data_IF_189333324354
#
_entry.id   IF_189333324354
#
_cell.length_a   1.000
_cell.length_b   1.000
_cell.length_c   1.000
_cell.angle_alpha   90.00
_cell.angle_beta   90.00
_cell.angle_gamma   90.00
#
_symmetry.space_group_name_H-M   'P 1'
#
loop_
_entity.id
_entity.type
_entity.pdbx_description
1 polymer ?
#
# COMPACT_ATOMS: atom_id res chain seq x y z
N UNK A 1 -49.61 24.94 -44.44
CA UNK A 1 -49.85 24.10 -43.38
C UNK A 1 -48.38 23.32 -42.64
N UNK A 2 -47.59 24.31 -41.78
CA UNK A 2 -46.12 23.89 -41.31
C UNK A 2 -45.95 22.83 -40.08
N UNK A 3 -46.01 21.83 -40.12
CA UNK A 3 -45.65 20.77 -38.47
C UNK A 3 -44.32 21.02 -38.15
N UNK A 4 -44.45 21.64 -37.00
CA UNK A 4 -43.29 21.94 -36.79
C UNK A 4 -42.83 20.82 -35.55
N UNK A 5 -41.77 19.30 -35.53
CA UNK A 5 -42.28 18.64 -34.77
C UNK A 5 -40.52 19.26 -33.67
N UNK A 6 -40.82 19.03 -32.62
CA UNK A 6 -39.72 19.37 -31.28
C UNK A 6 -39.49 17.93 -30.84
N UNK A 7 -38.34 18.05 -31.27
CA UNK A 7 -37.26 16.89 -30.63
C UNK A 7 -37.05 17.37 -29.58
N UNK A 8 -37.82 16.20 -28.27
CA UNK A 8 -37.25 16.44 -27.33
C UNK A 8 -35.67 15.43 -26.87
N UNK A 9 -34.64 15.93 -26.71
CA UNK A 9 -33.57 15.60 -26.64
C UNK A 9 -33.29 15.05 -25.24
N UNK A 10 -33.80 14.09 -24.38
CA UNK A 10 -33.03 13.48 -23.47
C UNK A 10 -31.74 13.35 -22.94
N UNK A 11 -31.31 14.13 -22.05
CA UNK A 11 -29.98 14.02 -21.81
C UNK A 11 -29.85 13.34 -20.50
N UNK A 12 -29.15 11.91 -20.99
CA UNK A 12 -28.88 10.86 -19.69
C UNK A 12 -27.90 11.56 -18.91
N UNK A 13 -27.92 12.30 -17.93
CA UNK A 13 -27.23 12.52 -17.07
C UNK A 13 -26.45 11.04 -16.77
N UNK A 14 -24.98 10.83 -16.96
CA UNK A 14 -24.44 9.14 -16.33
C UNK A 14 -23.82 9.83 -15.01
N UNK A 15 -24.58 9.20 -13.75
CA UNK A 15 -24.38 9.12 -12.54
C UNK A 15 -22.56 8.93 -12.50
N UNK A 16 -21.65 9.61 -11.84
CA UNK A 16 -20.35 8.90 -11.69
C UNK A 16 -21.16 7.34 -10.85
N UNK A 17 -20.36 5.88 -11.36
CA UNK A 17 -20.03 5.17 -10.95
C UNK A 17 -19.80 5.07 -9.63
N UNK A 18 -19.96 5.09 -8.32
CA UNK A 18 -18.74 5.22 -7.01
C UNK A 18 -17.78 4.20 -6.58
N UNK A 19 -16.63 4.05 -6.81
CA UNK A 19 -15.49 2.97 -7.01
C UNK A 19 -16.24 2.40 -5.55
N UNK A 20 -16.55 0.66 -6.28
CA UNK A 20 -16.88 -0.38 -5.47
C UNK A 20 -15.65 -0.68 -4.46
N UNK A 21 -15.82 -0.31 -2.99
CA UNK A 21 -14.99 -0.82 -2.02
C UNK A 21 -14.84 -1.89 -1.98
N UNK A 22 -13.60 -2.61 -1.65
CA UNK A 22 -13.07 -3.61 -1.23
C UNK A 22 -13.25 -4.18 -0.07
N UNK A 23 -13.67 -5.09 0.79
CA UNK A 23 -13.64 -5.27 2.16
C UNK A 23 -12.19 -6.90 1.68
N UNK A 24 -11.96 -6.59 2.98
CA UNK A 24 -10.52 -6.81 3.65
C UNK A 24 -10.31 -7.14 5.19
N UNK A 25 -9.59 -8.18 5.17
CA UNK A 25 -9.32 -8.18 6.45
C UNK A 25 -8.37 -7.62 7.61
N UNK A 26 -7.53 -6.96 6.87
CA UNK A 26 -6.44 -6.09 7.10
C UNK A 26 -6.37 -4.89 6.03
N UNK A 27 -5.94 -3.65 5.75
CA UNK A 27 -5.36 -3.27 5.48
C UNK A 27 -3.97 -2.61 6.03
N UNK A 28 -2.84 -2.69 5.19
CA UNK A 28 -1.33 -3.64 5.92
C UNK A 28 -0.33 -2.34 5.08
N UNK A 29 0.39 -1.34 5.50
CA UNK A 29 1.08 -0.39 5.32
C UNK A 29 2.21 -1.18 6.12
N UNK A 30 3.27 -1.78 5.09
CA UNK A 30 4.61 -2.27 5.10
C UNK A 30 5.58 -0.75 5.34
N UNK A 31 5.72 -0.03 6.31
CA UNK A 31 6.66 0.78 6.25
C UNK A 31 8.19 0.84 6.42
N UNK A 32 9.12 0.38 5.52
CA UNK A 32 10.66 0.03 5.59
C UNK A 32 11.81 1.39 5.70
N UNK A 33 12.53 0.86 6.37
CA UNK A 33 13.60 2.27 6.56
C UNK A 33 14.42 2.16 4.85
N UNK A 34 14.74 2.66 4.54
CA UNK A 34 15.27 2.51 3.40
C UNK A 34 16.64 3.72 3.43
N UNK A 35 16.64 4.29 4.75
CA UNK A 35 17.90 5.64 4.82
C UNK A 35 19.09 5.25 4.30
N UNK A 36 19.97 6.44 4.80
CA UNK A 36 21.36 6.22 4.10
C UNK A 36 22.17 5.10 4.60
N UNK A 37 21.99 4.90 5.94
CA UNK A 37 22.57 3.67 6.76
C UNK A 37 21.88 2.16 6.50
N UNK A 38 21.28 1.84 5.68
CA UNK A 38 21.10 0.70 5.22
C UNK A 38 21.52 0.54 3.08
N UNK A 39 22.14 -0.35 3.12
CA UNK A 39 22.65 -0.97 1.98
C UNK A 39 22.17 -1.19 1.04
N UNK A 40 22.60 -1.49 -0.39
CA UNK A 40 21.75 -2.35 -1.16
C UNK A 40 21.80 -3.40 -0.78
N UNK A 41 22.42 -3.98 -0.76
CA UNK A 41 22.32 -5.51 -0.06
C UNK A 41 21.16 -5.91 0.87
N UNK A 42 21.41 -4.98 2.00
CA UNK A 42 20.61 -5.07 3.32
C UNK A 42 19.07 -4.71 2.36
N UNK A 43 18.64 -3.64 1.69
CA UNK A 43 17.61 -3.28 1.21
C UNK A 43 17.41 -4.45 0.31
N UNK A 44 17.94 -5.12 -0.67
CA UNK A 44 17.48 -6.66 -1.25
C UNK A 44 17.15 -7.37 -0.22
N UNK A 45 17.50 -7.66 0.69
CA UNK A 45 17.56 -8.85 1.86
C UNK A 45 16.10 -8.24 2.28
N UNK A 46 16.15 -7.43 2.63
CA UNK A 46 14.71 -6.74 3.42
C UNK A 46 13.42 -7.16 3.00
N UNK A 47 13.51 -6.34 1.03
CA UNK A 47 12.58 -6.98 0.23
C UNK A 47 12.36 -8.61 -0.42
N UNK A 48 13.28 -9.06 -0.17
CA UNK A 48 13.14 -10.70 0.05
C UNK A 48 12.26 -11.58 1.20
N UNK A 49 13.05 -10.83 2.00
CA UNK A 49 12.39 -11.06 3.72
C UNK A 49 10.67 -10.69 3.18
N UNK A 50 10.30 -9.91 3.42
CA UNK A 50 8.88 -9.44 3.19
C UNK A 50 8.10 -10.41 1.99
N UNK A 51 8.74 -10.71 0.95
CA UNK A 51 7.69 -11.32 -0.33
C UNK A 51 7.92 -12.86 0.02
N UNK A 52 9.04 -13.39 0.78
CA UNK A 52 9.21 -14.48 1.68
C UNK A 52 8.02 -15.01 2.47
N UNK A 53 7.70 -13.86 3.40
CA UNK A 53 6.85 -13.66 4.75
C UNK A 53 5.31 -13.98 3.84
N UNK A 54 5.24 -13.07 3.26
CA UNK A 54 3.90 -13.36 2.83
C UNK A 54 3.61 -14.58 1.79
N UNK A 55 4.47 -15.00 1.53
CA UNK A 55 4.19 -16.66 0.38
C UNK A 55 4.69 -17.68 1.34
N UNK A 56 4.90 -17.43 2.53
CA UNK A 56 4.79 -18.50 4.18
C UNK A 56 3.69 -19.07 3.92
N UNK A 57 3.40 -20.03 3.73
CA UNK A 57 2.28 -21.18 4.11
C UNK A 57 1.65 -20.94 4.92
N UNK A 58 2.04 -20.60 6.34
CA UNK A 58 1.49 -19.72 7.56
C UNK A 58 0.69 -18.63 7.63
N UNK A 59 1.57 -17.78 6.79
CA UNK A 59 0.79 -16.43 6.70
C UNK A 59 -0.18 -16.52 5.44
N UNK A 60 -0.09 -17.14 4.60
CA UNK A 60 -1.16 -17.38 3.76
C UNK A 60 -2.52 -18.26 4.29
N UNK A 61 -2.26 -19.74 5.32
CA UNK A 61 -3.09 -19.81 6.07
C UNK A 61 -4.16 -19.10 7.29
N UNK A 62 -3.28 -17.81 7.37
CA UNK A 62 -3.66 -16.87 8.55
C UNK A 62 -4.47 -16.03 7.77
N UNK A 63 -4.12 -15.43 6.48
CA UNK A 63 -4.91 -14.81 5.53
C UNK A 63 -6.30 -15.28 5.27
N UNK A 64 -6.52 -16.51 4.66
CA UNK A 64 -7.40 -17.44 4.21
C UNK A 64 -8.33 -17.53 5.77
N UNK A 65 -7.98 -18.02 6.32
CA UNK A 65 -8.67 -18.14 8.04
C UNK A 65 -9.38 -16.72 8.08
N UNK A 66 -9.20 -15.47 7.78
CA UNK A 66 -10.14 -14.69 8.06
C UNK A 66 -11.62 -14.58 7.70
N UNK A 67 -11.95 -13.41 7.93
CA UNK A 67 -13.51 -13.46 7.41
C UNK A 67 -13.64 -13.05 6.18
N UNK A 68 -12.67 -12.57 5.43
CA UNK A 68 -12.61 -12.33 3.99
C UNK A 68 -11.83 -12.99 3.21
N UNK A 69 -11.32 -13.36 3.92
CA UNK A 69 -9.87 -14.24 3.93
C UNK A 69 -9.03 -13.77 2.60
N UNK A 70 -9.02 -12.60 2.80
CA UNK A 70 -8.15 -11.52 1.83
C UNK A 70 -7.82 -10.53 2.86
N UNK A 71 -6.20 -9.64 2.76
CA UNK A 71 -5.67 -7.99 3.07
C UNK A 71 -5.23 -7.42 2.17
N UNK A 72 -5.20 -6.56 2.11
CA UNK A 72 -4.83 -5.22 1.63
C UNK A 72 -3.06 -4.83 1.67
N UNK A 73 -2.07 -4.94 0.75
CA UNK A 73 -1.03 -4.54 1.19
C UNK A 73 -0.40 -3.81 0.23
N UNK A 74 0.29 -2.64 1.12
CA UNK A 74 0.98 -1.43 0.96
C UNK A 74 2.37 -1.37 1.14
N UNK A 75 3.06 -1.06 -0.09
CA UNK A 75 4.63 -1.40 0.53
C UNK A 75 5.45 0.39 0.92
N UNK A 76 6.32 0.95 1.46
CA UNK A 76 6.53 2.26 1.12
C UNK A 76 7.78 1.89 1.93
N UNK A 77 8.64 2.67 1.03
CA UNK A 77 10.23 3.02 1.79
C UNK A 77 10.59 4.62 2.47
N UNK A 78 11.08 4.63 3.54
CA UNK A 78 11.13 5.78 3.83
C UNK A 78 12.82 6.49 4.67
N UNK A 79 12.90 7.52 4.41
CA UNK A 79 14.45 7.15 4.99
C UNK A 79 13.81 9.47 5.28
N UNK A 80 15.22 10.09 4.88
CA UNK A 80 15.00 11.08 5.48
C UNK A 80 13.63 12.32 5.48
N UNK A 81 13.21 13.34 6.02
CA UNK A 81 11.97 14.31 6.24
C UNK A 81 11.48 14.07 4.92
N UNK A 82 11.76 14.86 3.83
CA UNK A 82 11.17 14.23 2.07
C UNK A 82 11.56 13.56 1.41
N UNK A 83 11.88 12.40 2.01
CA UNK A 83 12.31 10.70 1.36
C UNK A 83 11.22 9.70 2.08
N UNK A 84 9.75 9.78 1.42
CA UNK A 84 9.20 8.81 1.36
C UNK A 84 8.28 8.54 0.37
N UNK A 85 8.29 7.18 -0.12
CA UNK A 85 7.50 6.69 -1.55
C UNK A 85 7.02 5.17 -1.23
N UNK A 86 5.89 5.17 -2.14
CA UNK A 86 5.33 3.72 -2.28
C UNK A 86 5.91 3.42 -3.42
N UNK A 87 6.29 2.08 -2.65
CA UNK A 87 7.24 1.28 -4.00
C UNK A 87 6.46 0.12 -4.52
N UNK A 88 5.19 -0.32 -3.59
CA UNK A 88 4.22 -1.37 -3.81
C UNK A 88 2.96 -0.48 -3.55
N UNK A 89 1.78 0.18 -4.24
CA UNK A 89 0.44 0.18 -4.15
C UNK A 89 -0.30 -0.93 -3.72
N UNK A 90 -1.41 -0.44 -3.20
CA UNK A 90 -2.30 -1.18 -2.88
C UNK A 90 -2.80 -2.60 -3.57
N UNK A 91 -2.31 -3.65 -2.55
CA UNK A 91 -2.73 -4.62 -3.57
C UNK A 91 -3.08 -5.85 -2.60
N UNK A 92 -4.07 -6.26 -3.00
CA UNK A 92 -5.07 -7.39 -2.56
C UNK A 92 -4.40 -8.72 -2.55
N UNK A 93 -3.93 -9.54 -1.32
CA UNK A 93 -3.64 -10.85 -0.92
C UNK A 93 -4.37 -11.74 -0.90
N UNK A 94 -4.93 -12.59 -1.57
CA UNK A 94 -5.79 -13.42 -1.43
C UNK A 94 -5.30 -15.03 -1.42
N UNK A 95 -4.24 -15.77 -1.40
CA UNK A 95 -3.70 -16.26 -1.98
C UNK A 95 -2.04 -16.54 -2.44
N UNK A 96 -1.52 -17.44 -3.14
CA UNK A 96 0.48 -17.65 -3.65
C UNK A 96 0.20 -16.98 -4.31
N UNK A 97 -0.49 -17.40 -5.31
CA UNK A 97 -0.91 -16.16 -6.84
C UNK A 97 -0.58 -15.05 -6.46
N UNK A 98 -1.23 -14.13 -5.75
CA UNK A 98 -1.28 -12.69 -5.37
C UNK A 98 0.11 -12.23 -4.63
N UNK A 99 0.23 -13.31 -3.35
CA UNK A 99 1.74 -12.70 -3.33
C UNK A 99 2.83 -12.89 -3.91
N UNK A 100 3.06 -13.80 -4.86
CA UNK A 100 4.31 -13.75 -5.41
C UNK A 100 4.33 -12.78 -6.31
N UNK A 101 2.77 -12.49 -7.38
CA UNK A 101 2.89 -11.00 -7.96
C UNK A 101 3.72 -9.80 -6.94
N UNK A 102 2.81 -9.83 -5.94
CA UNK A 102 3.03 -8.40 -4.95
C UNK A 102 4.85 -8.90 -4.87
N UNK A 103 5.74 -9.88 -4.42
CA UNK A 103 6.92 -10.02 -4.48
C UNK A 103 7.88 -9.72 -5.40
N UNK A 104 7.38 -10.28 -6.85
CA UNK A 104 7.56 -9.75 -7.74
C UNK A 104 7.98 -8.42 -8.36
N UNK A 105 7.26 -7.93 -7.63
CA UNK A 105 6.98 -5.69 -7.84
C UNK A 105 7.75 -5.39 -6.89
N UNK A 106 7.94 -6.36 -5.72
CA UNK A 106 8.69 -5.48 -5.03
C UNK A 106 10.26 -5.93 -5.61
N UNK A 107 10.64 -6.45 -5.66
CA UNK A 107 11.40 -7.32 -6.17
C UNK A 107 12.34 -6.04 -7.79
N UNK A 108 11.49 -6.29 -8.01
CA UNK A 108 12.27 -5.14 -9.69
C UNK A 108 11.89 -3.65 -9.68
N UNK A 109 11.22 -3.21 -8.13
CA UNK A 109 11.21 -2.04 -7.65
C UNK A 109 12.71 -1.22 -7.98
N UNK A 110 13.25 -0.08 -8.13
CA UNK A 110 14.46 0.36 -7.70
C UNK A 110 14.19 1.21 -6.35
N UNK A 111 15.44 1.56 -6.17
CA UNK A 111 15.65 1.98 -4.46
C UNK A 111 15.64 3.57 -4.21
N UNK A 112 15.09 4.17 -3.79
CA UNK A 112 14.03 5.63 -3.78
C UNK A 112 14.70 6.55 -2.65
N UNK A 113 14.47 5.81 -1.34
CA UNK A 113 14.05 6.06 0.17
C UNK A 113 15.83 6.84 -0.05
N UNK A 114 15.91 7.60 0.39
CA UNK A 114 17.17 8.20 0.46
C UNK A 114 17.06 9.43 2.13
N UNK A 115 18.53 9.50 2.33
CA UNK A 115 18.65 10.36 3.97
C UNK A 115 18.31 9.95 5.01
N UNK A 116 18.39 10.97 6.15
CA UNK A 116 18.44 10.37 7.55
C UNK A 116 16.95 10.21 8.09
N UNK A 117 16.96 9.09 9.13
CA UNK A 117 15.75 8.25 9.32
C UNK A 117 14.56 9.43 10.09
N UNK A 118 13.20 9.01 8.91
CA UNK A 118 12.11 10.02 9.54
C UNK A 118 10.96 9.05 10.20
N UNK A 119 11.13 8.79 10.73
CA UNK A 119 9.84 7.63 11.63
C UNK A 119 8.49 8.88 11.46
N UNK A 120 8.47 9.68 11.94
CA UNK A 120 7.04 10.60 11.78
C UNK A 120 6.67 10.69 10.09
N UNK A 121 7.40 11.00 9.68
CA UNK A 121 6.58 10.87 8.33
C UNK A 121 6.37 9.74 7.30
N UNK A 122 7.09 8.66 7.51
CA UNK A 122 7.04 7.48 7.60
C UNK A 122 5.23 7.29 8.15
N UNK A 123 5.08 7.36 9.21
CA UNK A 123 3.75 7.19 9.75
C UNK A 123 2.53 8.17 9.08
N UNK A 124 2.71 9.16 9.01
CA UNK A 124 2.21 10.39 8.60
C UNK A 124 1.64 9.94 6.81
N UNK A 125 2.63 9.62 5.82
CA UNK A 125 2.24 8.73 4.96
C UNK A 125 1.64 7.73 4.77
N UNK A 126 2.22 6.61 5.88
CA UNK A 126 0.89 5.79 5.64
C UNK A 126 -0.40 5.87 6.15
N UNK A 127 -0.41 6.67 7.60
CA UNK A 127 -1.95 7.22 7.35
C UNK A 127 -2.63 7.30 6.52
N UNK A 128 -2.46 8.79 5.76
CA UNK A 128 -2.79 8.55 4.57
C UNK A 128 -3.12 7.56 3.74
N UNK A 129 -2.18 6.76 3.57
CA UNK A 129 -2.39 6.20 2.44
C UNK A 129 -3.61 4.97 2.75
N UNK A 130 -3.63 5.01 4.30
CA UNK A 130 -4.94 4.09 4.63
C UNK A 130 -6.24 5.08 4.50
N UNK A 131 -6.29 6.37 4.65
CA UNK A 131 -7.42 7.11 4.79
C UNK A 131 -7.65 7.37 3.40
N UNK A 132 -7.37 7.42 2.51
CA UNK A 132 -7.37 7.56 1.01
C UNK A 132 -7.68 6.37 -0.06
N UNK A 133 -7.59 4.90 0.40
CA UNK A 133 -7.62 4.12 -0.65
C UNK A 133 -9.20 3.53 -0.92
N UNK A 134 -9.14 2.55 -1.88
CA UNK A 134 -10.47 1.70 -1.51
C UNK A 134 -10.71 0.56 -1.23
N UNK A 135 -10.19 0.54 -0.09
CA UNK A 135 -10.50 -0.77 1.13
C UNK A 135 -11.23 -0.73 2.12
N UNK A 136 -12.03 -1.74 2.60
CA UNK A 136 -12.66 -1.54 3.68
C UNK A 136 -12.04 -2.58 4.79
N UNK A 137 -10.99 -2.40 5.59
CA UNK A 137 -10.28 -3.50 6.65
C UNK A 137 -11.07 -3.43 7.78
N UNK A 138 -11.36 -4.28 8.23
CA UNK A 138 -11.52 -4.94 9.66
C UNK A 138 -10.77 -3.99 10.75
N UNK A 139 -9.20 -4.37 10.38
CA UNK A 139 -7.87 -3.81 11.12
C UNK A 139 -7.36 -2.89 10.15
N UNK A 140 -6.76 -1.68 10.44
CA UNK A 140 -5.92 -0.89 10.15
C UNK A 140 -4.91 -0.60 10.66
N UNK A 141 -3.89 -1.58 10.06
CA UNK A 141 -2.46 -1.96 10.49
C UNK A 141 -1.23 -0.96 9.76
N UNK A 142 0.10 -0.48 10.31
CA UNK A 142 1.08 0.27 9.71
C UNK A 142 2.01 -0.57 10.82
N UNK A 143 3.00 -1.53 9.81
CA UNK A 143 4.36 -1.99 10.66
C UNK A 143 5.29 -1.09 10.04
N UNK A 144 6.15 -0.55 11.15
CA UNK A 144 7.02 0.39 11.02
C UNK A 144 8.76 -0.74 11.52
N UNK A 145 9.24 -0.76 10.28
CA UNK A 145 10.78 -1.76 10.31
C UNK A 145 12.05 -0.11 10.49
N UNK A 146 13.01 0.31 12.17
CA UNK A 146 13.52 0.72 11.29
C UNK A 146 15.08 0.21 12.08
N UNK A 147 16.18 1.32 11.73
CA UNK A 147 17.71 0.40 12.38
C UNK A 147 17.69 1.03 13.43
N UNK A 148 17.27 2.53 13.35
CA UNK A 148 17.58 3.41 14.32
C UNK A 148 16.82 4.49 14.57
N UNK A 149 16.93 5.40 15.94
CA UNK A 149 15.86 6.29 15.91
C UNK A 149 15.56 7.35 15.02
N UNK A 150 14.49 7.95 15.76
CA UNK A 150 14.23 9.30 14.39
C UNK A 150 15.15 10.20 14.59
N UNK A 151 15.58 10.63 13.39
CA UNK A 151 16.86 12.00 13.43
C UNK A 151 16.45 13.12 12.33
N UNK A 152 14.82 12.69 11.69
CA UNK A 152 14.24 14.25 11.00
C UNK A 152 12.99 13.73 11.00
N UNK A 153 12.26 15.26 10.87
CA UNK A 153 10.96 15.52 10.95
C UNK A 153 10.12 15.92 12.19
N UNK A 154 9.16 15.89 12.12
CA UNK A 154 8.50 16.12 13.66
C UNK A 154 8.74 15.68 14.71
N UNK A 155 8.88 16.04 15.76
CA UNK A 155 9.35 15.74 17.21
C UNK A 155 8.16 16.02 17.71
N UNK A 156 7.28 15.20 18.31
CA UNK A 156 6.24 15.15 19.02
C UNK A 156 6.31 15.28 20.51
#
# INVERSE_FOLDING_TARGET
>A
MLHRGLALALALCAAPAAAQEIDVDVELVLATDGSGSIDDEELRLQREGYAKALADPRVQQAIRGGITGRIAVAFVEWGGADSQHVIVDWTVIDGPASAAAFGATLAAAPRRAVGWNSISNAIDLSKRLIEGNSHQGLRKVIDVSADAGQRGGRHR
#
